data_IF_759173637583
#
_entry.id   IF_759173637583
#
_cell.length_a   1.000
_cell.length_b   1.000
_cell.length_c   1.000
_cell.angle_alpha   90.00
_cell.angle_beta   90.00
_cell.angle_gamma   90.00
#
_symmetry.space_group_name_H-M   'P 1'
#
loop_
_entity.id
_entity.type
_entity.pdbx_description
1 polymer ?
#
# COMPACT_ATOMS: atom_id res chain seq x y z
N UNK A 1 12.80 17.42 5.98
CA UNK A 1 11.68 17.42 4.03
C UNK A 1 10.30 17.01 4.89
N UNK A 2 9.41 17.95 4.93
CA UNK A 2 8.17 17.72 5.15
C UNK A 2 7.25 16.54 4.60
N UNK A 3 7.03 15.53 4.84
CA UNK A 3 5.91 14.60 4.05
C UNK A 3 4.70 15.26 3.59
N UNK A 4 4.37 16.56 3.40
CA UNK A 4 3.61 17.32 3.06
C UNK A 4 4.00 18.01 1.46
N UNK A 5 5.45 18.01 1.58
CA UNK A 5 5.99 18.14 0.42
C UNK A 5 6.73 17.37 -0.76
N UNK A 6 6.14 15.44 -0.16
CA UNK A 6 6.37 14.84 -1.46
C UNK A 6 5.92 15.04 -2.61
N UNK A 7 6.87 15.14 -3.94
CA UNK A 7 5.49 14.70 -5.07
C UNK A 7 5.13 13.61 -5.20
N UNK A 8 3.63 13.86 -5.43
CA UNK A 8 3.13 12.52 -5.76
C UNK A 8 3.31 12.25 -6.97
N UNK A 9 3.53 10.69 -7.11
CA UNK A 9 4.04 9.97 -8.57
C UNK A 9 2.94 8.70 -8.98
N UNK A 10 2.56 8.92 -10.08
CA UNK A 10 1.25 8.08 -10.53
C UNK A 10 1.86 7.35 -12.31
N UNK A 11 2.06 6.28 -12.22
CA UNK A 11 2.02 5.75 -13.59
C UNK A 11 0.63 6.26 -14.68
N UNK A 12 1.69 6.43 -15.78
CA UNK A 12 0.52 7.14 -16.53
C UNK A 12 -0.05 6.19 -17.44
N UNK A 13 1.09 5.15 -17.59
CA UNK A 13 0.87 3.74 -18.29
C UNK A 13 1.29 2.71 -18.24
N UNK A 14 1.40 1.56 -18.22
CA UNK A 14 2.00 0.82 -18.64
C UNK A 14 2.80 -0.16 -19.99
N UNK A 15 3.25 -0.71 -20.52
CA UNK A 15 3.07 -1.69 -21.38
C UNK A 15 2.53 -2.85 -21.45
N UNK A 16 2.49 -3.41 -22.56
CA UNK A 16 1.29 -5.05 -22.45
C UNK A 16 2.87 -5.58 -22.18
N UNK A 17 3.77 -5.60 -22.72
CA UNK A 17 5.22 -6.60 -22.74
C UNK A 17 5.00 -6.43 -21.31
N UNK A 18 5.15 -5.45 -20.26
CA UNK A 18 5.66 -5.47 -18.57
C UNK A 18 4.31 -5.84 -18.00
N UNK A 19 2.92 -5.79 -18.23
CA UNK A 19 1.91 -6.97 -18.02
C UNK A 19 2.03 -8.42 -18.01
N UNK A 20 2.81 -8.92 -19.39
CA UNK A 20 3.12 -10.15 -19.63
C UNK A 20 4.39 -10.76 -19.19
N UNK A 21 5.15 -9.72 -18.72
CA UNK A 21 6.49 -10.33 -17.98
C UNK A 21 6.19 -10.97 -16.68
N UNK A 22 5.21 -9.62 -15.96
CA UNK A 22 4.65 -9.48 -14.81
C UNK A 22 3.84 -10.86 -14.41
N UNK A 23 2.95 -10.77 -15.51
CA UNK A 23 1.77 -12.00 -15.46
C UNK A 23 2.18 -13.45 -15.91
N UNK A 24 3.60 -13.59 -16.53
CA UNK A 24 4.22 -15.18 -16.95
C UNK A 24 3.86 -16.55 -16.18
N UNK A 25 4.03 -16.55 -15.51
CA UNK A 25 4.26 -16.99 -14.18
C UNK A 25 3.15 -16.95 -13.36
N UNK A 26 3.13 -15.62 -12.48
CA UNK A 26 1.95 -15.13 -11.70
C UNK A 26 0.33 -15.75 -12.27
N UNK A 27 0.12 -15.36 -13.87
CA UNK A 27 -1.38 -15.51 -14.10
C UNK A 27 -1.22 -16.34 -15.45
N UNK A 28 -0.06 -17.28 -15.19
CA UNK A 28 0.21 -18.11 -16.53
C UNK A 28 -0.36 -17.75 -18.10
N UNK A 29 0.18 -16.48 -17.96
CA UNK A 29 -0.11 -16.11 -19.49
C UNK A 29 1.00 -16.74 -20.66
N UNK A 30 0.29 -16.75 -21.92
CA UNK A 30 1.20 -17.37 -23.04
C UNK A 30 0.77 -16.68 -24.43
N UNK A 31 1.42 -16.01 -24.63
CA UNK A 31 1.33 -15.72 -26.28
C UNK A 31 0.73 -16.10 -27.11
N UNK A 32 -0.65 -15.82 -27.55
CA UNK A 32 -0.92 -16.72 -28.86
C UNK A 32 -0.80 -16.18 -30.09
N UNK A 33 -0.68 -15.28 -30.51
CA UNK A 33 -0.67 -14.34 -31.66
C UNK A 33 1.60 -13.35 -31.59
N UNK A 34 2.17 -14.38 -30.90
CA UNK A 34 3.69 -13.39 -31.01
C UNK A 34 3.53 -11.88 -29.92
N UNK A 35 4.61 -11.21 -29.94
CA UNK A 35 4.79 -10.50 -29.59
C UNK A 35 4.63 -9.02 -29.54
N UNK A 36 4.11 -9.06 -31.05
CA UNK A 36 3.76 -7.46 -31.55
C UNK A 36 2.94 -6.94 -31.07
N UNK A 37 3.18 -5.76 -30.66
CA UNK A 37 2.20 -4.75 -29.91
C UNK A 37 2.21 -5.05 -28.48
N UNK A 38 3.38 -5.97 -28.03
CA UNK A 38 4.03 -5.02 -26.53
C UNK A 38 4.08 -3.67 -25.77
N UNK A 39 4.38 -2.86 -26.92
CA UNK A 39 4.97 -1.55 -26.94
C UNK A 39 3.15 -0.96 -26.90
N UNK A 40 1.98 -1.74 -26.83
CA UNK A 40 0.73 -1.18 -26.40
C UNK A 40 0.89 -0.49 -24.80
N UNK A 41 -0.14 0.71 -24.81
CA UNK A 41 0.12 1.15 -23.66
C UNK A 41 -1.21 0.91 -23.10
N UNK A 42 -1.28 0.16 -21.74
CA UNK A 42 -2.53 -0.08 -20.67
C UNK A 42 -2.64 1.58 -20.05
N UNK A 43 -3.84 2.15 -20.38
CA UNK A 43 -4.00 3.65 -19.39
C UNK A 43 -4.57 2.85 -18.57
N UNK A 44 -5.35 2.40 -18.25
CA UNK A 44 -6.75 2.30 -17.49
C UNK A 44 -6.36 0.83 -16.42
N UNK A 45 -6.60 1.11 -15.07
CA UNK A 45 -6.46 -0.07 -14.38
C UNK A 45 -7.86 -1.06 -14.10
N UNK A 46 -9.22 -0.35 -14.87
CA UNK A 46 -9.81 -1.09 -14.99
C UNK A 46 -9.85 -2.26 -16.03
N UNK A 47 -10.65 -3.30 -16.02
CA UNK A 47 -10.98 -4.28 -17.05
C UNK A 47 -11.96 -3.95 -18.01
N UNK A 48 -11.95 -4.63 -19.42
CA UNK A 48 -13.45 -4.62 -19.86
C UNK A 48 -13.84 -6.17 -20.36
N UNK A 49 -15.02 -6.79 -20.54
CA UNK A 49 -15.54 -7.99 -21.11
C UNK A 49 -16.59 -7.18 -22.28
N UNK A 50 -15.92 -7.76 -23.70
CA UNK A 50 -16.49 -6.93 -24.95
C UNK A 50 -17.53 -7.94 -25.37
N UNK A 51 -18.62 -8.75 -24.34
CA UNK A 51 -19.52 -9.02 -24.66
C UNK A 51 -20.65 -8.55 -25.55
N UNK A 52 -21.23 -6.87 -25.34
CA UNK A 52 -22.24 -6.42 -26.00
C UNK A 52 -21.80 -5.67 -26.90
N UNK A 53 -20.17 -5.60 -27.29
CA UNK A 53 -19.49 -4.88 -28.09
C UNK A 53 -19.37 -5.96 -29.10
N UNK A 54 -19.32 -6.90 -28.99
CA UNK A 54 -18.89 -8.30 -29.74
C UNK A 54 -20.82 -8.36 -30.27
N UNK A 55 -22.03 -8.14 -29.85
CA UNK A 55 -23.03 -8.82 -29.97
C UNK A 55 -23.74 -7.44 -31.29
N UNK A 56 -22.53 -6.09 -31.57
CA UNK A 56 -22.70 -4.89 -32.34
C UNK A 56 -23.05 -3.55 -31.78
N UNK A 57 -22.90 -3.78 -30.45
CA UNK A 57 -23.51 -2.41 -29.58
C UNK A 57 -21.98 -1.98 -29.47
N UNK A 58 -21.24 -0.96 -29.88
CA UNK A 58 -20.38 -0.44 -29.66
C UNK A 58 -20.03 1.25 -28.96
N UNK A 59 -21.15 1.52 -28.45
CA UNK A 59 -21.36 2.98 -27.94
C UNK A 59 -20.63 3.27 -26.81
N UNK A 60 -20.69 2.16 -25.84
CA UNK A 60 -19.92 2.71 -24.62
C UNK A 60 -18.44 1.09 -24.63
N UNK A 61 -18.17 1.20 -25.53
CA UNK A 61 -16.94 -0.16 -25.77
C UNK A 61 -16.18 0.53 -25.34
N UNK A 62 -15.35 0.19 -24.17
CA UNK A 62 -13.81 0.48 -23.30
C UNK A 62 -12.72 -0.06 -24.33
N UNK A 63 -12.98 -0.17 -25.17
CA UNK A 63 -11.29 -0.54 -25.98
C UNK A 63 -10.03 0.22 -25.86
N UNK A 64 -10.06 1.04 -24.74
CA UNK A 64 -8.86 1.55 -24.17
C UNK A 64 -8.05 0.79 -22.95
N UNK A 65 -9.06 -0.08 -22.62
CA UNK A 65 -9.17 -1.52 -21.40
C UNK A 65 -8.04 -2.65 -21.76
N UNK A 66 -7.66 -3.37 -21.28
CA UNK A 66 -7.44 -4.49 -21.11
C UNK A 66 -8.80 -5.59 -21.23
N UNK A 67 -8.86 -6.21 -22.78
CA UNK A 67 -10.25 -6.61 -22.67
C UNK A 67 -10.06 -8.47 -22.17
N UNK A 68 -11.21 -9.06 -21.61
CA UNK A 68 -11.26 -10.31 -21.07
C UNK A 68 -12.16 -10.87 -21.70
N UNK A 69 -12.04 -12.40 -22.39
CA UNK A 69 -12.72 -13.24 -23.22
C UNK A 69 -13.12 -14.17 -22.32
N UNK A 70 -14.04 -14.63 -21.49
CA UNK A 70 -14.18 -16.12 -21.20
C UNK A 70 -15.23 -17.29 -21.51
N UNK A 71 -15.75 -18.32 -21.28
CA UNK A 71 -17.00 -18.96 -21.77
C UNK A 71 -17.80 -18.15 -22.27
N UNK A 72 -18.11 -17.17 -21.69
CA UNK A 72 -19.50 -16.60 -22.23
C UNK A 72 -19.44 -15.87 -23.46
N UNK A 73 -18.30 -15.17 -23.99
CA UNK A 73 -17.75 -14.52 -24.89
C UNK A 73 -17.55 -16.08 -26.12
N UNK A 74 -17.19 -16.58 -25.60
CA UNK A 74 -16.67 -17.84 -26.87
C UNK A 74 -17.97 -19.07 -27.15
N UNK A 75 -19.04 -19.05 -26.16
CA UNK A 75 -20.11 -19.84 -26.30
C UNK A 75 -21.39 -19.00 -27.26
N UNK A 76 -21.11 -17.37 -26.64
CA UNK A 76 -21.93 -16.39 -27.54
C UNK A 76 -21.21 -16.96 -28.99
N UNK A 77 -19.93 -16.56 -29.66
CA UNK A 77 -19.49 -16.18 -30.90
C UNK A 77 -19.57 -18.12 -31.75
N UNK A 78 -19.78 -18.76 -31.11
CA UNK A 78 -19.72 -20.05 -31.19
C UNK A 78 -21.49 -20.73 -31.50
N UNK A 79 -22.42 -19.59 -30.98
CA UNK A 79 -23.82 -19.60 -31.04
C UNK A 79 -24.15 -19.34 -32.47
N UNK A 80 -22.99 -18.42 -33.49
CA UNK A 80 -23.40 -17.74 -34.26
C UNK A 80 -23.31 -18.51 -35.46
N UNK A 81 -23.76 -18.40 -36.74
CA UNK A 81 -22.90 -18.65 -37.68
C UNK A 81 -21.90 -18.40 -38.38
N UNK A 82 -20.65 -18.99 -38.59
CA UNK A 82 -19.19 -19.01 -38.54
C UNK A 82 -19.31 -17.51 -39.21
N UNK A 83 -19.69 -17.44 -40.06
CA UNK A 83 -19.38 -15.68 -41.02
C UNK A 83 -19.57 -14.49 -40.29
N UNK A 84 -20.61 -14.57 -39.58
CA UNK A 84 -21.51 -13.91 -38.05
C UNK A 84 -20.37 -13.98 -37.26
N UNK A 85 -19.94 -14.65 -36.56
CA UNK A 85 -18.87 -14.56 -35.34
C UNK A 85 -17.21 -14.35 -35.38
N UNK A 86 -17.02 -14.71 -36.60
CA UNK A 86 -15.89 -14.05 -37.40
C UNK A 86 -15.89 -12.77 -37.50
N UNK A 87 -17.13 -12.05 -37.97
CA UNK A 87 -17.38 -10.61 -38.70
C UNK A 87 -17.59 -10.07 -36.98
N UNK A 88 -18.01 -10.55 -35.94
CA UNK A 88 -17.86 -9.97 -34.87
C UNK A 88 -16.81 -9.68 -34.32
N UNK A 89 -15.87 -11.10 -34.10
CA UNK A 89 -14.12 -10.40 -33.98
C UNK A 89 -13.47 -9.32 -34.36
N UNK A 90 -13.58 -9.25 -35.68
CA UNK A 90 -12.75 -8.27 -36.54
C UNK A 90 -13.62 -7.20 -36.60
N UNK A 91 -14.77 -6.79 -36.04
CA UNK A 91 -15.33 -5.70 -35.81
C UNK A 91 -14.68 -5.27 -34.21
N UNK A 92 -14.39 -5.91 -33.49
CA UNK A 92 -14.11 -5.76 -31.89
C UNK A 92 -12.40 -5.66 -32.89
N UNK A 93 -11.86 -5.76 -33.39
CA UNK A 93 -10.24 -5.80 -33.56
C UNK A 93 -10.15 -4.20 -34.63
N UNK A 94 -10.88 -3.75 -34.71
CA UNK A 94 -11.48 -2.61 -35.85
C UNK A 94 -10.34 -1.08 -34.80
N UNK A 95 -11.13 -1.44 -33.57
CA UNK A 95 -10.18 -0.37 -32.41
C UNK A 95 -8.99 -0.58 -31.72
N UNK A 96 -8.01 0.16 -31.23
CA UNK A 96 -7.29 0.33 -30.49
C UNK A 96 -6.97 -0.27 -29.10
N UNK A 97 -7.24 -1.46 -29.14
CA UNK A 97 -7.19 -2.52 -27.63
C UNK A 97 -5.98 -2.54 -27.62
N UNK A 98 -5.37 -2.52 -26.01
CA UNK A 98 -4.19 -2.65 -25.71
C UNK A 98 -3.67 -4.69 -25.61
N UNK A 99 -4.76 -5.48 -25.59
CA UNK A 99 -4.84 -6.52 -25.95
C UNK A 99 -5.59 -7.24 -25.11
N UNK A 100 -6.00 -8.70 -25.62
CA UNK A 100 -6.82 -9.45 -25.57
C UNK A 100 -6.32 -10.86 -24.83
N UNK A 101 -7.15 -11.00 -23.53
CA UNK A 101 -6.72 -12.09 -22.45
C UNK A 101 -7.86 -13.62 -22.80
N UNK A 102 -7.70 -14.44 -23.26
CA UNK A 102 -8.67 -15.41 -23.50
C UNK A 102 -8.71 -16.49 -22.53
N UNK A 103 -9.49 -16.20 -21.17
CA UNK A 103 -9.41 -17.49 -20.17
C UNK A 103 -9.64 -18.55 -20.42
N UNK A 104 -9.95 -19.56 -19.51
CA UNK A 104 -10.73 -21.29 -19.47
C UNK A 104 -10.03 -21.78 -20.37
N UNK A 105 -8.71 -21.39 -21.15
CA UNK A 105 -8.26 -22.22 -22.41
C UNK A 105 -8.43 -22.50 -23.52
N UNK A 106 -9.59 -21.14 -23.80
CA UNK A 106 -10.15 -20.83 -24.80
C UNK A 106 -9.15 -20.24 -25.71
N UNK A 107 -10.22 -20.59 -27.23
CA UNK A 107 -8.99 -20.20 -28.49
C UNK A 107 -10.07 -19.38 -29.56
N UNK A 108 -9.29 -18.99 -29.95
CA UNK A 108 -10.25 -17.93 -31.08
C UNK A 108 -9.22 -19.04 -32.95
N UNK A 109 -9.74 -18.99 -33.76
CA UNK A 109 -9.30 -19.01 -35.15
C UNK A 109 -7.96 -18.53 -35.58
N UNK A 110 -7.26 -19.15 -35.53
CA UNK A 110 -5.86 -18.89 -36.20
C UNK A 110 -5.89 -17.81 -37.53
N UNK A 111 -7.04 -17.65 -38.30
CA UNK A 111 -6.81 -16.43 -39.02
C UNK A 111 -7.27 -15.18 -38.19
N UNK A 112 -8.02 -15.20 -36.98
CA UNK A 112 -8.25 -13.93 -36.42
C UNK A 112 -6.97 -13.76 -35.51
N UNK A 113 -6.36 -14.96 -35.10
CA UNK A 113 -5.08 -14.20 -34.54
C UNK A 113 -4.02 -14.07 -35.49
N UNK A 114 -4.05 -14.15 -36.87
CA UNK A 114 -3.08 -13.28 -37.69
C UNK A 114 -3.34 -11.69 -37.48
N UNK A 115 -5.16 -11.69 -38.00
CA UNK A 115 -5.72 -10.36 -37.91
C UNK A 115 -5.46 -9.21 -36.86
N UNK A 116 -5.43 -9.84 -35.43
CA UNK A 116 -5.24 -9.36 -34.68
C UNK A 116 -3.35 -8.87 -34.69
N UNK A 117 -2.57 -9.83 -34.93
CA UNK A 117 -1.32 -9.63 -34.94
C UNK A 117 -0.99 -8.62 -36.26
N UNK A 118 -1.44 -8.70 -37.55
CA UNK A 118 -0.83 -7.92 -38.24
C UNK A 118 -1.97 -6.30 -37.43
N UNK A 119 -2.44 -5.90 -36.74
CA UNK A 119 -3.18 -4.63 -36.45
C UNK A 119 -2.56 -4.59 -34.77
N UNK A 120 -1.57 -5.53 -34.59
CA UNK A 120 -0.78 -5.13 -33.72
C UNK A 120 -1.57 -5.25 -32.14
N UNK A 121 -2.43 -6.10 -31.95
CA UNK A 121 -3.22 -6.31 -30.80
C UNK A 121 -2.84 -7.70 -30.45
N UNK A 122 -1.64 -7.80 -29.05
CA UNK A 122 -1.70 -8.91 -28.67
C UNK A 122 -2.30 -9.34 -28.31
N UNK A 123 -2.49 -11.17 -28.44
CA UNK A 123 -3.94 -12.17 -27.70
C UNK A 123 -3.15 -13.17 -26.94
N UNK A 124 -3.19 -13.03 -24.95
CA UNK A 124 -3.04 -14.41 -24.66
C UNK A 124 -4.25 -14.95 -24.07
N UNK A 125 -3.74 -16.01 -24.12
CA UNK A 125 -3.93 -17.69 -23.32
C UNK A 125 -3.84 -17.57 -22.25
N UNK A 126 -4.96 -17.71 -21.08
CA UNK A 126 -4.42 -18.34 -20.03
C UNK A 126 -5.27 -19.78 -19.37
N UNK A 127 -5.04 -20.64 -18.66
CA UNK A 127 -5.74 -21.57 -18.31
C UNK A 127 -6.65 -21.50 -17.07
N UNK A 128 -6.50 -20.18 -16.56
CA UNK A 128 -7.35 -19.79 -15.07
C UNK A 128 -8.42 -19.51 -15.61
N UNK A 129 -9.74 -19.34 -14.93
CA UNK A 129 -11.10 -18.69 -15.02
C UNK A 129 -11.28 -17.41 -15.27
N UNK A 130 -12.33 -17.01 -15.37
CA UNK A 130 -12.93 -15.38 -16.13
C UNK A 130 -12.78 -14.70 -14.72
N UNK A 131 -13.04 -15.05 -13.57
CA UNK A 131 -12.98 -14.26 -11.97
C UNK A 131 -11.64 -14.44 -11.42
N UNK A 132 -11.20 -15.38 -11.50
CA UNK A 132 -9.75 -15.55 -11.10
C UNK A 132 -8.73 -14.55 -11.94
N UNK A 133 -9.08 -14.47 -12.89
CA UNK A 133 -7.47 -13.92 -13.59
C UNK A 133 -8.09 -12.23 -13.67
N UNK A 134 -9.21 -11.95 -14.00
CA UNK A 134 -9.99 -10.40 -13.70
C UNK A 134 -9.69 -10.21 -12.31
N UNK A 135 -9.36 -10.75 -11.58
CA UNK A 135 -8.81 -10.65 -10.21
C UNK A 135 -7.77 -9.95 -9.89
N UNK A 136 -6.86 -10.76 -10.60
CA UNK A 136 -5.00 -10.95 -10.76
C UNK A 136 -4.68 -9.83 -11.64
N UNK A 137 -5.48 -9.49 -12.61
CA UNK A 137 -4.97 -8.41 -13.43
C UNK A 137 -5.57 -7.08 -12.77
N UNK A 138 -6.96 -7.06 -12.54
CA UNK A 138 -7.12 -5.99 -11.62
C UNK A 138 -6.17 -5.53 -10.52
N UNK A 139 -5.89 -6.25 -9.87
CA UNK A 139 -5.23 -6.28 -8.81
C UNK A 139 -3.44 -5.61 -8.95
N UNK A 140 -3.44 -5.89 -9.53
CA UNK A 140 -1.93 -5.71 -10.70
C UNK A 140 -1.87 -4.37 -11.35
N UNK A 141 -2.72 -4.04 -11.92
CA UNK A 141 -3.32 -2.89 -12.49
C UNK A 141 -2.92 -1.72 -11.65
N UNK A 142 -3.96 -1.71 -10.38
CA UNK A 142 -4.37 -1.31 -9.39
C UNK A 142 -3.35 -0.65 -8.50
N UNK A 143 -2.28 -1.43 -8.85
CA UNK A 143 -0.75 -1.47 -7.97
C UNK A 143 0.21 -0.63 -8.54
N UNK A 144 0.05 -0.73 -10.30
CA UNK A 144 0.86 0.05 -10.34
C UNK A 144 0.13 1.46 -11.46
N UNK A 145 -1.03 1.65 -11.18
CA UNK A 145 -1.86 2.88 -11.65
C UNK A 145 -1.49 3.63 -9.79
N UNK A 146 -1.85 2.98 -8.87
CA UNK A 146 -1.69 3.54 -7.23
C UNK A 146 -0.47 4.87 -7.36
N UNK A 147 -1.44 6.15 -6.59
CA UNK A 147 -0.45 7.11 -6.09
C UNK A 147 0.64 6.82 -5.28
N UNK A 148 1.73 7.27 -5.30
CA UNK A 148 2.90 6.63 -4.34
C UNK A 148 3.70 8.06 -4.59
N UNK A 149 4.25 8.25 -2.91
CA UNK A 149 5.47 8.93 -2.39
C UNK A 149 6.58 8.32 -1.86
N UNK A 150 7.59 9.25 -1.79
CA UNK A 150 8.69 8.87 -1.66
C UNK A 150 9.26 9.86 -0.30
N UNK A 151 9.16 8.70 1.17
CA UNK A 151 9.55 9.69 2.28
C UNK A 151 10.88 9.11 2.39
N UNK A 152 11.98 9.85 2.96
CA UNK A 152 13.05 9.71 4.03
C UNK A 152 12.27 9.54 5.24
N UNK A 153 12.58 8.37 5.70
CA UNK A 153 12.44 7.97 7.07
C UNK A 153 12.66 6.18 7.51
N UNK A 154 12.82 6.08 8.62
CA UNK A 154 12.95 4.52 8.55
C UNK A 154 11.28 3.95 9.25
N UNK A 155 10.89 2.32 8.03
CA UNK A 155 9.34 1.92 8.61
C UNK A 155 9.75 0.52 9.19
N UNK A 156 9.48 0.56 10.32
CA UNK A 156 9.66 -0.56 11.32
C UNK A 156 8.05 -1.49 11.76
N UNK A 157 8.36 -2.29 11.50
CA UNK A 157 7.12 -3.29 11.83
C UNK A 157 7.28 -3.65 13.39
N UNK A 158 6.31 -2.92 14.42
CA UNK A 158 6.42 -3.12 15.58
C UNK A 158 5.67 -3.55 16.12
N UNK A 159 5.62 -4.95 16.93
CA UNK A 159 3.91 -5.71 17.65
C UNK A 159 2.90 -5.97 16.44
N UNK A 160 3.10 -5.87 15.26
CA UNK A 160 1.82 -5.76 14.21
C UNK A 160 2.05 -4.20 13.70
N UNK A 161 2.24 -3.37 14.10
CA UNK A 161 2.08 -2.08 13.75
C UNK A 161 3.30 -1.71 12.86
N UNK A 162 3.14 -1.26 11.94
CA UNK A 162 3.87 -0.34 11.17
C UNK A 162 4.27 1.30 11.23
N UNK A 163 5.19 1.29 11.97
CA UNK A 163 6.02 3.02 12.82
C UNK A 163 6.81 3.46 11.44
N UNK A 164 6.25 4.41 10.79
CA UNK A 164 7.17 5.49 10.00
C UNK A 164 7.99 5.96 11.39
N UNK A 165 8.89 5.96 11.28
CA UNK A 165 9.73 7.21 11.57
C UNK A 165 9.95 8.04 10.97
N UNK A 166 10.09 9.65 11.08
CA UNK A 166 10.40 10.67 9.99
C UNK A 166 11.26 11.38 10.70
N UNK A 167 11.96 12.60 10.26
CA UNK A 167 12.68 14.20 10.82
C UNK A 167 14.43 14.15 10.32
N UNK A 168 14.41 15.02 10.89
CA UNK A 168 15.90 15.84 10.12
C UNK A 168 17.10 14.59 9.74
N UNK A 169 17.78 14.62 8.21
CA UNK A 169 18.85 13.26 8.71
C UNK A 169 19.77 13.86 9.70
N UNK A 170 20.70 12.84 10.15
CA UNK A 170 20.84 12.42 11.32
C UNK A 170 20.84 12.88 12.52
N UNK A 171 19.18 12.43 13.19
CA UNK A 171 18.58 12.78 14.14
C UNK A 171 18.35 11.28 14.96
N UNK A 172 18.97 9.84 14.11
CA UNK A 172 19.12 8.99 14.91
C UNK A 172 17.66 7.86 14.65
N UNK A 173 17.06 8.04 13.17
CA UNK A 173 15.83 7.52 12.68
C UNK A 173 16.44 5.89 12.40
N UNK A 174 17.71 5.59 11.54
CA UNK A 174 18.23 4.64 11.34
C UNK A 174 19.05 3.49 12.60
N UNK A 175 19.66 4.27 13.96
CA UNK A 175 19.59 3.75 15.05
C UNK A 175 18.72 3.59 15.47
N UNK A 176 17.59 4.15 15.65
CA UNK A 176 16.51 3.57 16.60
C UNK A 176 15.66 2.73 15.83
N UNK A 177 15.78 1.95 14.46
CA UNK A 177 15.19 1.24 13.44
C UNK A 177 15.59 -0.40 13.63
N UNK A 178 17.28 0.08 14.10
CA UNK A 178 18.08 -1.26 14.06
C UNK A 178 17.75 -1.71 15.61
N UNK A 179 18.04 -0.62 16.92
CA UNK A 179 17.71 -1.27 17.77
C UNK A 179 16.33 -1.98 18.17
N UNK A 180 15.30 -1.51 17.24
CA UNK A 180 13.86 -2.46 17.44
C UNK A 180 14.36 -3.21 16.75
N UNK A 181 15.15 -3.33 15.56
CA UNK A 181 15.12 -4.87 15.02
C UNK A 181 15.95 -5.69 15.86
N UNK A 182 16.80 -5.35 16.69
CA UNK A 182 17.79 -6.22 17.52
C UNK A 182 16.97 -6.67 18.65
N UNK A 183 15.84 -5.68 19.06
CA UNK A 183 14.69 -5.91 20.02
C UNK A 183 13.37 -6.81 19.70
N UNK A 184 13.88 -7.84 17.99
CA UNK A 184 13.18 -8.64 17.54
C UNK A 184 11.73 -8.21 16.75
N UNK A 185 11.97 -6.81 16.40
CA UNK A 185 10.69 -6.15 15.38
C UNK A 185 11.68 -6.38 14.14
N UNK A 186 10.72 -6.10 13.03
CA UNK A 186 11.18 -6.08 11.49
C UNK A 186 11.10 -5.15 11.04
N UNK A 187 12.53 -4.66 10.42
CA UNK A 187 12.56 -3.73 9.25
C UNK A 187 11.72 -3.81 7.91
N UNK A 188 11.23 -2.63 7.35
CA UNK A 188 10.32 -2.95 6.33
C UNK A 188 11.38 -1.95 5.12
N UNK A 189 12.01 -1.15 5.76
CA UNK A 189 12.86 0.08 4.63
C UNK A 189 13.53 0.90 5.80
N UNK A 190 14.48 1.66 5.40
CA UNK A 190 15.36 2.32 6.09
C UNK A 190 15.72 3.38 4.81
N UNK A 191 16.08 4.63 5.53
CA UNK A 191 16.49 5.75 4.81
C UNK A 191 15.29 5.92 3.50
N UNK A 192 15.10 5.42 2.66
CA UNK A 192 14.08 5.36 1.47
C UNK A 192 12.95 4.27 1.70
N UNK A 193 11.10 5.07 2.07
CA UNK A 193 10.63 4.49 1.96
C UNK A 193 9.66 4.68 0.85
N UNK A 194 9.22 4.38 0.18
CA UNK A 194 7.82 3.91 -0.98
C UNK A 194 6.68 3.93 -0.33
N UNK A 195 5.86 4.65 -0.40
CA UNK A 195 4.55 4.90 0.28
C UNK A 195 3.29 4.78 -0.61
N UNK A 196 2.17 3.98 -1.10
CA UNK A 196 1.73 3.41 -1.97
C UNK A 196 0.59 3.61 -1.57
N UNK A 197 -0.68 4.15 -1.78
CA UNK A 197 -2.25 4.27 -1.39
C UNK A 197 -2.73 2.86 -2.16
N UNK A 198 -3.69 2.17 -1.62
CA UNK A 198 -4.05 0.80 -2.02
C UNK A 198 -5.90 1.27 -1.95
N UNK A 199 -6.37 1.23 -2.59
CA UNK A 199 -7.89 0.81 -2.46
C UNK A 199 -8.05 2.04 -1.98
N UNK A 200 -9.24 2.15 -0.44
CA UNK A 200 -9.53 3.24 -0.24
C UNK A 200 -9.06 3.85 1.20
N UNK A 201 -8.01 4.22 1.23
CA UNK A 201 -7.39 4.65 2.61
C UNK A 201 -6.67 3.56 2.57
N UNK A 202 -5.73 2.89 2.28
CA UNK A 202 -4.49 2.02 2.82
C UNK A 202 -3.91 1.91 2.30
N UNK A 203 -2.56 2.98 3.36
CA UNK A 203 -0.98 3.37 3.01
C UNK A 203 -0.42 2.11 2.99
N UNK A 204 0.61 1.93 2.26
CA UNK A 204 1.44 0.51 2.17
C UNK A 204 2.93 1.39 1.96
N UNK A 205 3.80 0.84 2.82
CA UNK A 205 5.19 1.30 2.76
C UNK A 205 6.13 -0.21 2.46
N UNK A 206 6.95 0.42 1.61
CA UNK A 206 7.71 -0.65 0.78
C UNK A 206 9.09 0.04 0.86
N UNK A 207 10.42 -0.47 1.00
CA UNK A 207 11.81 -0.79 0.34
C UNK A 207 11.90 -0.22 -0.90
N UNK A 208 12.59 0.48 -1.49
CA UNK A 208 13.10 0.20 -3.49
C UNK A 208 13.83 -1.02 -3.20
N UNK A 209 13.61 -2.00 -4.52
CA UNK A 209 14.71 -2.79 -4.84
C UNK A 209 16.49 -3.10 -4.45
N UNK A 210 16.47 -1.62 -4.62
CA UNK A 210 18.05 -1.36 -4.91
C UNK A 210 18.87 -1.70 -3.38
N UNK A 211 17.77 -1.00 -2.51
CA UNK A 211 18.26 -0.79 -1.23
C UNK A 211 17.86 -1.94 0.09
N UNK A 212 17.34 -2.96 -0.68
CA UNK A 212 16.07 -3.46 0.42
C UNK A 212 16.72 -4.32 1.38
N UNK A 213 16.40 -4.14 2.45
CA UNK A 213 17.07 -4.53 3.62
C UNK A 213 17.89 -4.30 4.10
N UNK A 214 19.20 -3.22 3.50
CA UNK A 214 20.20 -2.50 3.91
C UNK A 214 20.10 -1.39 4.96
N UNK A 215 20.58 -1.35 5.58
CA UNK A 215 20.51 0.40 6.38
C UNK A 215 22.06 1.12 6.42
N UNK A 216 21.77 2.39 6.45
CA UNK A 216 23.30 2.89 6.84
C UNK A 216 23.38 3.61 7.97
N UNK A 217 24.22 2.93 8.60
CA UNK A 217 24.82 3.52 9.66
C UNK A 217 26.24 4.29 10.51
N UNK A 218 26.17 5.57 10.53
CA UNK A 218 26.76 6.35 10.58
C UNK A 218 27.97 5.51 11.07
N UNK A 219 29.37 5.67 11.08
CA UNK A 219 30.67 5.12 11.34
C UNK A 219 30.87 4.06 11.52
N UNK A 220 29.84 2.83 11.34
CA UNK A 220 29.66 1.48 10.50
C UNK A 220 29.76 1.09 9.34
N UNK A 221 29.03 2.29 8.30
CA UNK A 221 28.98 2.07 6.89
C UNK A 221 27.72 1.26 6.70
N UNK A 222 27.22 0.52 5.77
CA UNK A 222 25.69 -0.53 5.03
C UNK A 222 25.85 -1.17 5.54
N UNK A 223 25.34 -2.03 6.23
CA UNK A 223 24.92 -2.84 6.88
C UNK A 223 23.55 -4.28 6.35
N UNK A 224 23.86 -5.26 6.04
CA UNK A 224 22.79 -5.95 5.72
C UNK A 224 21.89 -6.67 6.42
N UNK A 225 20.95 -6.33 6.90
CA UNK A 225 19.92 -6.34 8.01
C UNK A 225 19.67 -8.07 8.03
N UNK A 226 19.26 -8.58 6.65
CA UNK A 226 18.79 -9.58 6.49
C UNK A 226 19.88 -10.97 6.65
N UNK A 227 21.08 -10.61 6.31
CA UNK A 227 21.93 -11.63 6.50
C UNK A 227 22.80 -10.93 8.07
N UNK A 228 22.86 -10.76 8.94
CA UNK A 228 22.95 -10.08 10.11
C UNK A 228 22.16 -10.85 11.08
N UNK A 229 20.60 -10.68 10.83
CA UNK A 229 19.33 -10.94 11.78
C UNK A 229 18.89 -11.88 11.42
N UNK A 230 18.96 -12.41 10.50
CA UNK A 230 18.19 -13.35 9.50
C UNK A 230 16.57 -12.85 8.62
N UNK A 231 16.13 -13.76 8.72
CA UNK A 231 14.80 -13.57 7.72
C UNK A 231 13.36 -12.80 8.14
N UNK A 232 13.60 -13.26 9.97
CA UNK A 232 12.41 -12.95 10.55
C UNK A 232 12.74 -10.94 11.31
N UNK A 233 14.10 -10.62 10.78
CA UNK A 233 13.97 -9.53 10.98
C UNK A 233 13.97 -8.52 9.91
N UNK A 234 13.20 -8.90 9.22
CA UNK A 234 13.02 -7.99 7.41
C UNK A 234 11.32 -8.40 7.24
N UNK A 235 10.72 -7.50 6.52
CA UNK A 235 9.49 -7.40 6.32
C UNK A 235 9.15 -6.47 4.84
N UNK A 236 8.70 -7.75 4.08
CA UNK A 236 9.03 -6.80 2.49
C UNK A 236 7.70 -5.43 2.48
N UNK A 237 6.97 -5.24 2.82
CA UNK A 237 5.92 -3.95 2.96
C UNK A 237 5.26 -4.04 4.06
N UNK A 238 4.50 -3.27 4.55
CA UNK A 238 3.86 -2.90 5.90
C UNK A 238 2.67 -1.95 5.34
N UNK A 239 1.81 -1.76 6.48
CA UNK A 239 0.81 -0.78 6.40
C UNK A 239 1.31 -0.05 7.17
N UNK A 240 1.24 1.22 6.97
CA UNK A 240 1.81 2.70 7.78
C UNK A 240 0.57 2.82 8.42
N UNK A 241 0.58 2.93 9.57
CA UNK A 241 -0.47 2.94 10.47
C UNK A 241 0.06 3.99 11.69
N UNK A 242 1.24 4.70 11.64
CA UNK A 242 1.52 5.11 13.03
C UNK A 242 2.79 5.98 11.94
N UNK A 243 3.10 7.27 12.28
CA UNK A 243 3.99 8.56 11.72
C UNK A 243 4.59 8.52 12.94
N UNK A 244 6.03 8.73 13.65
CA UNK A 244 6.55 9.18 14.91
C UNK A 244 7.49 10.62 13.98
N UNK A 245 7.22 11.35 14.19
CA UNK A 245 7.90 12.29 13.81
C UNK A 245 9.55 12.89 14.90
N UNK A 246 10.46 12.55 14.93
CA UNK A 246 11.82 12.80 15.64
C UNK A 246 11.92 14.23 15.28
N UNK A 247 11.96 15.15 16.60
CA UNK A 247 12.55 16.23 16.66
C UNK A 247 13.89 16.71 17.83
N UNK A 248 14.55 17.58 17.39
CA UNK A 248 15.20 17.77 18.60
C UNK A 248 14.65 18.61 19.79
N UNK A 249 14.63 18.66 20.92
CA UNK A 249 14.27 18.94 22.30
C UNK A 249 14.15 21.01 22.45
N UNK A 250 13.43 21.37 22.36
CA UNK A 250 13.05 22.55 22.59
C UNK A 250 12.72 22.97 23.75
N UNK A 251 13.85 24.33 24.83
CA UNK A 251 13.45 24.31 26.00
C UNK A 251 11.91 25.11 26.00
N UNK A 252 11.85 25.34 25.33
CA UNK A 252 10.37 26.46 25.47
C UNK A 252 9.18 26.25 24.68
N UNK A 253 9.04 24.88 24.17
CA UNK A 253 8.25 24.28 23.71
C UNK A 253 7.37 23.15 24.43
N UNK A 254 5.63 23.52 24.63
CA UNK A 254 5.52 22.69 24.95
C UNK A 254 4.99 21.57 24.31
N UNK A 255 5.08 19.85 25.21
CA UNK A 255 5.26 19.09 24.46
C UNK A 255 3.94 18.37 25.30
N UNK A 256 2.84 17.66 24.40
CA UNK A 256 1.91 16.84 25.03
C UNK A 256 2.05 15.74 25.90
N UNK A 257 1.93 15.79 27.37
CA UNK A 257 1.71 15.19 28.17
C UNK A 257 0.64 14.14 28.38
N UNK A 258 -0.46 14.76 28.20
CA UNK A 258 -1.65 13.63 28.42
C UNK A 258 -1.99 13.04 27.27
N UNK A 259 -1.61 12.98 26.08
CA UNK A 259 -2.17 12.24 24.71
C UNK A 259 -3.31 11.92 24.48
N UNK A 260 -4.34 13.08 25.18
CA UNK A 260 -5.37 13.53 24.67
C UNK A 260 -5.32 14.08 23.25
N UNK A 261 -4.66 14.90 22.90
CA UNK A 261 -4.83 15.33 21.59
C UNK A 261 -4.47 14.12 20.40
N UNK A 262 -4.80 13.41 19.72
CA UNK A 262 -4.99 13.10 18.76
C UNK A 262 -4.47 14.02 17.53
N UNK A 263 -3.23 13.99 17.18
CA UNK A 263 -2.76 14.78 15.59
C UNK A 263 -2.39 13.46 14.96
N UNK A 264 -2.76 14.05 13.73
CA UNK A 264 -2.48 12.98 12.16
C UNK A 264 -2.05 13.99 11.30
N UNK A 265 -1.64 13.03 10.01
CA UNK A 265 -1.49 13.79 9.35
C UNK A 265 -1.76 13.22 7.79
N UNK A 266 -1.82 14.07 6.77
CA UNK A 266 -2.23 13.72 5.41
C UNK A 266 -0.98 13.12 4.81
N UNK A 267 -0.93 12.07 4.40
CA UNK A 267 -0.70 11.10 3.78
C UNK A 267 -1.48 10.80 2.27
N UNK A 268 -1.05 11.43 0.89
CA UNK A 268 -1.87 10.82 -0.46
C UNK A 268 -2.98 10.65 0.00
N UNK A 269 -3.91 11.76 0.75
CA UNK A 269 -5.29 11.78 0.98
C UNK A 269 -5.66 10.96 2.38
N UNK A 270 -4.82 10.01 2.97
CA UNK A 270 -5.23 9.58 4.21
C UNK A 270 -4.92 9.95 5.25
N UNK A 271 -5.61 10.15 6.30
CA UNK A 271 -5.50 10.53 7.58
C UNK A 271 -4.71 9.41 8.66
N UNK A 272 -2.83 9.96 9.13
CA UNK A 272 -2.26 9.07 9.94
C UNK A 272 -2.15 9.33 11.05
N UNK A 273 -1.81 8.78 12.17
CA UNK A 273 -1.93 9.28 13.59
C UNK A 273 -0.35 9.55 13.49
N UNK A 274 -0.46 11.14 14.08
CA UNK A 274 1.19 11.59 14.07
C UNK A 274 1.37 11.73 15.84
N UNK A 275 2.86 10.83 16.03
CA UNK A 275 3.31 11.67 17.16
C UNK A 275 4.63 12.28 17.06
N UNK A 276 4.60 13.32 17.98
CA UNK A 276 5.54 14.08 17.52
C UNK A 276 6.43 13.77 18.96
N UNK A 277 7.78 13.29 18.93
CA UNK A 277 8.73 12.91 19.59
C UNK A 277 10.21 14.20 19.46
N UNK A 278 10.08 14.69 20.92
CA UNK A 278 11.38 15.03 21.19
C UNK A 278 12.71 14.47 21.85
N UNK A 279 14.15 14.44 20.92
CA UNK A 279 14.64 13.82 21.33
C UNK A 279 15.81 14.68 22.69
N UNK A 280 16.44 14.27 23.47
CA UNK A 280 17.54 14.64 24.00
C UNK A 280 18.26 13.58 24.42
N UNK A 281 19.57 14.12 25.46
CA UNK A 281 20.53 12.66 25.58
C UNK A 281 19.92 11.80 26.74
N UNK A 282 20.00 10.77 26.79
CA UNK A 282 19.38 10.13 27.47
C UNK A 282 17.97 9.39 27.79
N UNK A 283 17.13 9.72 26.68
CA UNK A 283 15.88 9.60 26.24
C UNK A 283 16.10 8.26 25.66
N UNK A 284 15.71 7.17 26.42
CA UNK A 284 15.47 5.54 25.43
C UNK A 284 13.67 5.94 24.26
N UNK A 285 14.14 6.19 23.02
CA UNK A 285 13.30 6.40 22.35
C UNK A 285 12.82 4.88 21.74
N UNK A 286 13.71 4.07 21.60
CA UNK A 286 13.02 2.93 21.60
C UNK A 286 12.28 2.31 22.05
N UNK A 287 12.35 2.49 22.97
CA UNK A 287 11.07 1.96 24.37
C UNK A 287 9.58 3.06 24.25
N UNK A 288 9.94 4.00 24.06
CA UNK A 288 9.16 5.06 23.89
C UNK A 288 8.17 4.78 22.35
N UNK A 289 8.73 4.45 21.21
CA UNK A 289 8.77 3.81 20.24
C UNK A 289 7.76 2.76 20.29
N UNK A 290 8.04 1.38 20.86
CA UNK A 290 7.35 0.14 21.90
C UNK A 290 6.13 1.05 22.29
N UNK A 291 5.93 1.40 23.44
CA UNK A 291 5.01 1.39 23.99
C UNK A 291 3.60 2.95 23.28
N UNK A 292 4.46 3.67 22.57
CA UNK A 292 3.59 4.11 21.66
C UNK A 292 2.50 3.09 20.37
N UNK A 293 3.59 2.37 20.12
CA UNK A 293 2.53 1.23 19.04
C UNK A 293 1.58 0.10 20.09
N UNK A 294 2.06 -0.05 21.41
CA UNK A 294 1.14 -1.14 21.91
C UNK A 294 0.17 -0.16 22.68
N UNK A 295 -0.06 1.37 23.09
CA UNK A 295 -0.74 2.38 23.20
C UNK A 295 -1.85 1.77 21.82
N UNK A 296 -1.30 2.45 20.77
CA UNK A 296 -2.41 2.68 19.48
C UNK A 296 -3.08 1.16 19.48
N UNK A 297 -2.28 -0.07 19.53
CA UNK A 297 -2.91 -1.41 19.37
C UNK A 297 -4.36 -1.64 20.57
N UNK A 298 -3.86 -0.50 22.01
CA UNK A 298 -4.85 -0.59 23.03
C UNK A 298 -6.36 0.18 22.58
N UNK A 299 -5.67 1.04 21.77
CA UNK A 299 -7.27 2.44 21.44
C UNK A 299 -7.73 1.71 20.14
N UNK A 300 -7.24 0.71 19.43
CA UNK A 300 -7.42 0.23 18.38
C UNK A 300 -8.48 -0.88 18.91
N UNK A 301 -8.32 -1.36 20.20
CA UNK A 301 -9.30 -2.22 21.11
C UNK A 301 -10.00 -1.53 22.13
N UNK A 302 -10.18 -0.65 21.60
CA UNK A 302 -11.58 0.45 22.35
C UNK A 302 -10.97 0.78 24.19
N UNK A 303 -9.68 0.52 24.16
CA UNK A 303 -9.03 1.01 25.89
C UNK A 303 -8.10 2.18 25.29
N UNK A 304 -8.30 2.98 25.84
CA UNK A 304 -7.53 4.17 26.42
C UNK A 304 -7.51 4.80 27.66
N UNK A 305 -6.20 4.59 27.52
CA UNK A 305 -6.10 4.83 29.45
C UNK A 305 -5.78 6.68 29.96
N UNK A 306 -5.47 7.45 28.67
CA UNK A 306 -5.37 8.86 28.89
C UNK A 306 -7.09 9.45 29.12
N UNK A 307 -8.16 8.71 28.66
CA UNK A 307 -10.35 9.02 28.75
C UNK A 307 -10.00 8.20 29.94
N UNK A 308 -9.58 6.35 30.15
CA UNK A 308 -9.92 6.43 31.39
C UNK A 308 -9.11 7.06 32.40
N UNK A 309 -8.33 7.45 32.72
CA UNK A 309 -7.61 8.30 33.53
C UNK A 309 -8.23 9.68 33.71
N UNK A 310 -9.03 10.48 33.02
CA UNK A 310 -9.40 11.38 33.47
C UNK A 310 -11.10 10.71 33.72
N UNK A 311 -11.64 9.79 33.18
CA UNK A 311 -12.91 9.43 33.98
C UNK A 311 -12.52 9.16 35.21
N UNK A 312 -11.23 8.86 35.53
CA UNK A 312 -11.50 8.46 37.15
C UNK A 312 -11.11 9.25 37.92
N UNK A 313 -10.56 10.39 37.59
CA UNK A 313 -10.03 11.66 37.99
C UNK A 313 -11.48 12.51 38.31
N UNK A 314 -12.05 12.57 37.73
CA UNK A 314 -13.29 13.24 37.58
C UNK A 314 -14.27 12.53 38.38
N UNK A 315 -14.17 11.09 38.69
CA UNK A 315 -14.60 10.45 39.50
C UNK A 315 -14.25 10.78 40.84
N UNK A 316 -13.20 11.00 40.95
CA UNK A 316 -12.58 11.30 42.78
C UNK A 316 -13.05 12.91 43.16
N UNK A 317 -12.84 13.72 42.02
CA UNK A 317 -13.30 14.94 42.51
C UNK A 317 -14.50 15.22 42.65
N UNK A 318 -15.36 14.56 41.83
CA UNK A 318 -17.15 14.82 41.96
C UNK A 318 -17.18 13.74 43.34
N UNK A 319 -16.26 12.88 43.82
CA UNK A 319 -16.67 12.53 45.06
C UNK A 319 -16.41 13.20 46.31
N UNK A 320 -14.99 14.00 46.27
CA UNK A 320 -14.58 15.30 47.36
C UNK A 320 -15.44 16.29 47.06
N UNK A 321 -16.22 16.67 45.70
CA UNK A 321 -16.82 17.75 46.13
C UNK A 321 -18.43 17.22 46.45
N UNK A 322 -18.85 16.53 46.52
CA UNK A 322 -19.69 16.17 47.73
C UNK A 322 -19.66 15.93 48.65
N UNK A 323 -18.28 15.41 49.29
CA UNK A 323 -17.48 15.32 50.99
C UNK A 323 -17.13 16.38 51.18
N UNK A 324 -16.69 17.52 50.57
CA UNK A 324 -16.33 18.81 51.17
C UNK A 324 -17.03 19.59 51.16
N UNK A 325 -18.62 19.42 51.81
CA UNK A 325 -19.37 20.38 52.55
C UNK A 325 -18.87 20.35 54.11
N UNK A 326 -17.87 19.65 54.74
CA UNK A 326 -17.55 19.99 56.02
C UNK A 326 -15.74 19.93 55.44
N UNK A 327 -15.05 21.35 55.80
CA UNK A 327 -13.65 20.86 55.97
C UNK A 327 -13.58 20.26 57.42
N UNK A 328 -12.94 19.38 57.83
CA UNK A 328 -12.89 19.05 59.01
C UNK A 328 -11.25 19.21 59.04
N UNK A 329 -11.08 20.52 59.81
CA UNK A 329 -10.23 20.87 60.27
C UNK A 329 -8.81 20.41 61.10
N UNK A 330 -9.64 19.08 61.64
CA UNK A 330 -9.28 18.37 63.10
C UNK A 330 -8.67 17.01 62.31
N UNK A 331 -7.65 16.95 61.59
CA UNK A 331 -7.43 15.38 60.68
C UNK A 331 -5.99 15.66 60.25
N UNK A 332 -5.39 17.18 60.28
CA UNK A 332 -4.10 17.42 59.91
C UNK A 332 -2.72 18.51 61.20
N UNK A 333 -3.81 18.31 61.89
CA UNK A 333 -3.05 18.72 63.10
C UNK A 333 -2.13 17.55 64.24
N UNK A 334 -1.60 16.31 63.63
CA UNK A 334 -0.88 15.47 64.66
C UNK A 334 0.31 14.41 63.43
N UNK A 335 0.55 15.51 63.31
CA UNK A 335 2.16 14.73 63.01
C UNK A 335 3.45 15.30 62.88
#
# INVERSE_FOLDING_TARGET
>A
MKIEKAREQRKKNITVGFLFEAGHDRFKLTALNGEKGFDNKITDKNLHRPGLALGGYVDLFRYDRVQIMGNTEIRYLNSLPPAQGKSALLRLLEFKIPCVILTDNNTIAEDILKVAADRGIPVFGTPFETTKISYFVADFLDDQFSPQIVVHGSLVDVYGIGVLLIGRSGIGKSEIALDLVERGHRLVADDVVTVTRKGEGILIGAGTDLVKHFMEIRGLGLIDVRSMFGIRAIRYQKRVEIVIELEDWKPNQEYTRTGLDDQTISILDVEVPLVQLPIFPGKNVTVITEVISLNYLLKHYGYDAAKEFSKRLEGVIGQKRKENRAIDYFEHDFE
#
